data_IF_381764513749
#
_entry.id   IF_381764513749
#
_cell.length_a   1.000
_cell.length_b   1.000
_cell.length_c   1.000
_cell.angle_alpha   90.00
_cell.angle_beta   90.00
_cell.angle_gamma   90.00
#
_symmetry.space_group_name_H-M   'P 1'
#
loop_
_entity.id
_entity.type
_entity.pdbx_description
1 polymer ?
#
# COMPACT_ATOMS: atom_id res chain seq x y z
N UNK A 1 1.91 9.87 -5.38
CA UNK A 1 1.61 9.96 -4.17
C UNK A 1 0.92 8.66 -3.90
N UNK A 2 0.98 7.53 -2.76
CA UNK A 2 0.90 5.82 -3.05
C UNK A 2 0.09 5.68 -1.57
N UNK A 3 -0.65 4.82 -2.13
CA UNK A 3 -1.97 4.34 -0.74
C UNK A 3 -1.22 3.04 -0.64
N UNK A 4 -1.01 2.65 0.63
CA UNK A 4 -0.68 1.42 1.48
C UNK A 4 -2.27 1.12 1.82
N UNK A 5 -2.99 -0.10 1.86
CA UNK A 5 -4.06 -0.72 2.53
C UNK A 5 -4.05 -1.24 3.39
N UNK A 6 -4.14 -1.18 4.60
CA UNK A 6 -3.80 -2.44 5.97
C UNK A 6 -5.23 -2.64 6.00
N UNK A 7 -5.90 -3.98 5.46
CA UNK A 7 -6.76 -4.16 6.22
C UNK A 7 -6.74 -5.54 7.09
N UNK A 8 -5.26 -5.74 7.67
CA UNK A 8 -5.00 -6.47 8.63
C UNK A 8 -4.70 -5.86 9.49
N UNK A 9 -5.13 -6.67 11.05
CA UNK A 9 -5.25 -6.20 12.32
C UNK A 9 -3.15 -5.36 12.77
N UNK A 10 -2.98 -4.43 12.52
CA UNK A 10 -1.96 -3.72 12.98
C UNK A 10 -1.80 -3.57 14.40
N UNK A 11 -2.37 -4.70 15.37
CA UNK A 11 -2.58 -4.63 16.41
C UNK A 11 -2.48 -5.84 17.20
N UNK A 12 -1.40 -6.18 17.17
CA UNK A 12 -0.97 -7.77 17.76
C UNK A 12 0.99 -8.57 17.19
N UNK A 13 0.54 -7.89 15.96
CA UNK A 13 2.12 -8.36 15.38
C UNK A 13 2.60 -7.10 14.85
N UNK A 14 3.78 -7.04 14.83
CA UNK A 14 4.71 -5.72 15.05
C UNK A 14 4.97 -5.68 12.80
N UNK A 15 4.56 -7.29 12.93
CA UNK A 15 5.81 -7.47 11.32
C UNK A 15 4.93 -6.48 10.26
N UNK A 16 3.89 -6.24 10.41
CA UNK A 16 2.75 -5.84 9.17
C UNK A 16 3.21 -4.54 9.52
N UNK A 17 3.41 -3.86 10.05
CA UNK A 17 3.78 -2.33 10.01
C UNK A 17 5.24 -1.78 9.71
N UNK A 18 6.12 -2.90 10.17
CA UNK A 18 7.58 -2.65 9.72
C UNK A 18 7.90 -2.90 8.36
N UNK A 19 7.52 -3.51 7.74
CA UNK A 19 7.23 -4.12 6.80
C UNK A 19 6.85 -3.26 5.39
N UNK A 20 5.73 -2.32 5.76
CA UNK A 20 5.18 -1.44 5.22
C UNK A 20 6.24 0.13 5.90
N UNK A 21 6.90 0.27 6.67
CA UNK A 21 7.85 1.54 7.32
C UNK A 21 9.09 1.43 6.00
N UNK A 22 9.36 -0.24 6.02
CA UNK A 22 10.59 -0.84 4.82
C UNK A 22 10.35 -0.56 3.24
N UNK A 23 8.79 -0.43 2.87
CA UNK A 23 8.68 -0.11 1.51
C UNK A 23 8.58 1.69 1.37
N UNK A 24 8.00 2.23 2.22
CA UNK A 24 7.71 3.24 2.51
C UNK A 24 9.10 4.07 2.72
N UNK A 25 9.88 3.74 3.32
CA UNK A 25 11.78 4.58 3.36
C UNK A 25 12.29 4.17 2.04
N UNK A 26 12.57 3.11 1.45
CA UNK A 26 12.60 2.30 0.01
C UNK A 26 12.25 3.67 -0.83
N UNK A 27 10.81 4.04 -1.11
CA UNK A 27 10.34 4.65 -1.73
C UNK A 27 10.80 5.96 -1.51
N UNK A 28 10.72 6.58 -0.15
CA UNK A 28 11.52 7.88 -0.41
C UNK A 28 12.62 8.07 -1.10
N UNK A 29 13.45 7.27 -0.94
CA UNK A 29 15.22 7.41 -1.50
C UNK A 29 14.84 7.78 -2.85
N UNK A 30 13.65 7.04 -3.32
CA UNK A 30 13.73 7.43 -5.30
C UNK A 30 12.81 8.47 -5.16
N UNK A 31 12.11 8.55 -4.27
CA UNK A 31 11.01 10.31 -4.86
C UNK A 31 10.87 10.30 -3.09
N UNK A 32 11.55 11.30 -2.99
CA UNK A 32 11.59 12.02 -1.67
C UNK A 32 9.76 12.75 -1.19
N UNK A 33 9.31 13.29 -2.16
CA UNK A 33 7.73 14.10 -2.07
C UNK A 33 6.75 12.64 -1.69
N UNK A 34 7.32 11.26 -1.60
CA UNK A 34 6.64 10.23 -0.83
C UNK A 34 5.53 10.69 0.16
N UNK A 35 4.31 10.51 -0.13
CA UNK A 35 3.23 10.48 0.68
C UNK A 35 2.85 8.99 0.73
N UNK A 36 2.38 8.43 1.95
CA UNK A 36 1.85 6.65 1.97
C UNK A 36 0.84 6.80 3.11
N UNK A 37 -0.53 6.75 2.17
CA UNK A 37 -1.63 6.60 3.21
C UNK A 37 -1.76 5.02 3.63
N UNK A 38 -2.05 5.11 4.85
CA UNK A 38 -2.56 4.19 5.65
C UNK A 38 -4.05 3.78 5.86
N UNK A 39 -4.49 2.69 5.64
CA UNK A 39 -5.91 2.77 5.94
C UNK A 39 -6.54 1.08 6.73
N UNK A 40 -5.93 1.50 8.01
CA UNK A 40 -6.37 0.27 8.87
C UNK A 40 -7.57 -0.35 8.93
N UNK A 41 -8.00 -1.81 9.13
CA UNK A 41 -9.33 -2.41 9.01
C UNK A 41 -10.16 -1.90 10.01
N UNK A 42 -9.38 -1.41 11.08
CA UNK A 42 -10.19 -1.65 12.34
C UNK A 42 -9.72 0.84 12.87
N UNK A 43 -10.51 0.89 12.28
CA UNK A 43 -10.84 2.56 12.24
C UNK A 43 -10.06 2.80 13.31
N UNK A 44 -10.12 2.38 14.62
CA UNK A 44 -9.94 2.74 16.40
C UNK A 44 -8.47 2.38 16.70
N UNK A 45 -8.12 1.63 15.98
CA UNK A 45 -6.24 1.26 15.55
C UNK A 45 -5.68 2.52 14.93
N UNK A 46 -5.98 3.15 14.38
CA UNK A 46 -5.52 4.16 13.62
C UNK A 46 -4.37 5.24 14.34
N UNK A 47 -5.09 5.31 15.38
CA UNK A 47 -4.37 6.51 16.93
C UNK A 47 -2.91 5.54 17.35
N UNK A 48 -3.30 4.37 17.56
CA UNK A 48 -1.71 3.00 17.60
C UNK A 48 -0.74 2.77 16.35
N UNK A 49 -1.63 2.81 15.46
CA UNK A 49 -0.57 2.64 14.35
C UNK A 49 0.19 4.07 13.96
N UNK A 50 -0.72 4.99 14.30
CA UNK A 50 0.28 6.61 14.03
C UNK A 50 1.16 6.53 15.36
N UNK A 51 1.05 5.98 16.21
CA UNK A 51 1.90 6.01 17.43
C UNK A 51 3.47 5.08 17.30
N UNK A 52 2.63 3.75 16.68
CA UNK A 52 4.21 3.30 15.94
C UNK A 52 4.61 3.66 15.35
N UNK A 53 4.38 4.41 14.21
CA UNK A 53 5.49 5.19 13.28
C UNK A 53 6.03 6.30 13.54
N UNK A 54 5.18 6.92 14.52
CA UNK A 54 5.93 8.13 15.37
C UNK A 54 7.14 7.86 15.64
N UNK A 55 7.08 7.08 16.74
CA UNK A 55 8.38 6.62 17.64
C UNK A 55 9.42 5.78 16.26
N UNK A 56 9.35 5.64 15.27
CA UNK A 56 9.59 5.38 14.12
C UNK A 56 10.44 6.54 13.44
N UNK A 57 10.33 7.47 14.09
CA UNK A 57 10.58 8.69 13.38
C UNK A 57 9.99 9.16 12.13
N UNK A 58 8.87 9.09 12.08
CA UNK A 58 7.66 8.91 10.55
C UNK A 58 6.80 10.09 11.33
N UNK A 59 6.75 11.32 10.49
CA UNK A 59 5.62 12.37 10.67
C UNK A 59 3.96 11.99 10.33
N UNK A 60 3.05 11.77 10.96
CA UNK A 60 1.58 11.18 10.47
C UNK A 60 0.85 11.94 11.07
N UNK A 61 0.12 12.10 9.84
CA UNK A 61 -1.12 12.70 10.15
C UNK A 61 -2.64 11.78 10.26
N UNK A 62 -3.63 12.10 11.25
CA UNK A 62 -4.60 11.23 11.28
C UNK A 62 -5.68 11.86 10.64
N UNK A 63 -6.77 11.31 9.97
CA UNK A 63 -7.92 11.80 8.78
C UNK A 63 -8.92 12.63 9.92
N UNK A 64 -8.99 11.46 11.01
CA UNK A 64 -9.90 12.22 12.43
C UNK A 64 -9.42 13.59 12.83
N UNK A 65 -7.96 13.97 12.54
CA UNK A 65 -7.53 15.31 13.61
C UNK A 65 -7.11 16.18 12.62
N UNK A 66 -7.56 16.10 11.11
CA UNK A 66 -7.48 17.32 10.15
C UNK A 66 -6.73 18.61 10.17
N UNK A 67 -6.82 19.26 11.56
CA UNK A 67 -6.55 20.16 12.18
C UNK A 67 -4.83 20.42 12.22
N UNK A 68 -3.96 19.47 12.11
CA UNK A 68 -2.96 19.74 12.04
C UNK A 68 -1.94 19.45 10.61
N UNK A 69 -1.51 20.39 9.53
CA UNK A 69 -1.17 20.19 8.78
C UNK A 69 0.19 19.91 9.21
N UNK A 70 1.04 18.96 9.50
CA UNK A 70 2.22 18.61 10.07
C UNK A 70 3.45 19.14 8.78
N UNK A 71 3.91 20.09 8.94
CA UNK A 71 4.77 20.43 7.66
C UNK A 71 5.84 18.92 7.78
N UNK A 72 5.80 18.72 6.81
CA UNK A 72 6.87 17.37 6.46
C UNK A 72 6.20 15.96 6.37
N UNK A 73 4.97 16.39 6.36
CA UNK A 73 3.84 14.29 6.68
C UNK A 73 4.29 13.97 5.55
N UNK A 74 4.59 12.45 6.19
CA UNK A 74 5.18 11.53 4.76
C UNK A 74 4.00 10.38 4.96
N UNK A 75 3.43 9.83 6.21
CA UNK A 75 2.69 9.15 6.26
C UNK A 75 1.16 9.97 6.50
N UNK A 76 0.29 9.30 6.06
CA UNK A 76 -1.33 9.53 6.29
C UNK A 76 -2.53 8.52 6.73
N UNK A 77 -2.89 8.62 8.03
CA UNK A 77 -3.45 7.37 8.49
C UNK A 77 -5.01 7.44 8.76
N UNK A 78 -5.24 6.58 8.06
CA UNK A 78 -7.29 6.98 7.87
C UNK A 78 -8.04 6.43 8.92
N UNK A 79 -8.12 6.94 10.25
CA UNK A 79 -8.40 6.56 11.17
C UNK A 79 -10.03 6.38 10.83
N UNK A 80 -11.17 6.94 10.14
CA UNK A 80 -12.17 7.25 9.66
C UNK A 80 -13.23 5.96 8.73
N UNK A 81 -14.35 6.18 8.58
CA UNK A 81 -14.80 4.92 7.96
C UNK A 81 -15.48 5.10 6.99
N UNK A 82 -15.88 4.33 5.19
CA UNK A 82 -16.50 5.18 4.17
C UNK A 82 -15.53 5.63 2.82
N UNK A 83 -14.51 6.13 3.73
CA UNK A 83 -13.57 6.93 2.36
C UNK A 83 -12.76 6.15 1.86
N UNK A 84 -12.89 4.67 1.62
CA UNK A 84 -11.86 4.13 1.35
C UNK A 84 -11.93 3.95 -0.28
N UNK A 85 -13.27 4.10 -0.95
CA UNK A 85 -13.76 3.95 -2.49
C UNK A 85 -12.86 5.07 -3.12
N UNK A 86 -13.30 6.24 -2.12
CA UNK A 86 -12.61 7.95 -2.66
C UNK A 86 -11.19 8.08 -2.87
N UNK A 87 -10.55 6.83 -1.71
CA UNK A 87 -9.26 6.92 -1.38
C UNK A 87 -8.22 6.71 -2.76
N UNK A 88 -8.94 5.46 -3.44
CA UNK A 88 -8.19 4.43 -4.39
C UNK A 88 -8.52 5.44 -6.04
N UNK A 89 -9.81 6.25 -5.72
CA UNK A 89 -9.27 6.91 -6.84
C UNK A 89 -8.15 8.17 -6.71
N UNK A 90 -7.58 8.47 -6.16
CA UNK A 90 -6.60 9.21 -5.98
C UNK A 90 -5.38 8.62 -6.06
N UNK A 91 -5.01 7.22 -6.06
CA UNK A 91 -4.13 6.58 -6.10
C UNK A 91 -3.80 5.72 -7.40
N UNK A 92 -2.28 5.87 -7.89
CA UNK A 92 -1.98 5.10 -8.89
C UNK A 92 -1.87 3.72 -8.58
N UNK A 93 -1.57 3.28 -7.17
CA UNK A 93 -0.83 1.65 -6.63
C UNK A 93 -1.38 2.18 -4.73
N UNK A 94 -2.31 0.94 -5.15
CA UNK A 94 -2.60 0.18 -3.82
C UNK A 94 -2.15 -1.04 -3.44
N UNK A 95 -1.24 -1.24 -2.41
CA UNK A 95 -1.18 -2.45 -1.48
C UNK A 95 -2.49 -3.20 -1.03
N UNK A 96 -2.89 -4.01 -1.09
CA UNK A 96 -3.46 -4.99 -0.51
C UNK A 96 -3.46 -6.25 0.52
N UNK A 97 -3.69 -5.48 2.38
CA UNK A 97 -3.62 -6.22 3.24
C UNK A 97 -3.97 -8.10 3.45
N UNK A 98 -3.84 -8.73 3.98
CA UNK A 98 -4.60 -9.52 4.59
C UNK A 98 -4.00 -11.13 4.57
N UNK A 99 -3.36 -10.94 3.17
CA UNK A 99 -1.81 -12.12 2.68
C UNK A 99 -0.74 -12.01 3.12
N UNK A 100 -0.89 -10.90 3.94
CA UNK A 100 0.90 -10.35 4.39
C UNK A 100 1.24 -10.98 5.28
N UNK A 101 1.00 -11.58 5.90
CA UNK A 101 0.95 -12.83 7.43
C UNK A 101 0.38 -14.46 6.79
N UNK A 102 1.06 -15.68 7.49
CA UNK A 102 1.14 -16.47 7.40
C UNK A 102 -0.36 -17.06 8.12
N UNK A 103 -1.62 -17.56 7.52
CA UNK A 103 -2.84 -18.32 8.05
C UNK A 103 -3.96 -17.09 7.64
N UNK A 104 -3.26 -15.43 6.63
CA UNK A 104 -4.04 -15.16 6.73
C UNK A 104 -4.53 -15.09 4.87
N UNK A 105 -5.90 -14.60 4.49
CA UNK A 105 -6.25 -15.06 2.98
C UNK A 105 -6.87 -14.29 2.24
N UNK A 106 -6.28 -12.96 1.97
CA UNK A 106 -6.55 -11.92 1.13
C UNK A 106 -7.58 -11.28 1.74
N UNK A 107 -7.75 -9.88 0.93
CA UNK A 107 -9.15 -9.02 0.85
C UNK A 107 -9.52 -8.75 -0.12
N UNK A 108 -10.71 -8.12 -0.37
CA UNK A 108 -11.10 -7.28 -2.07
C UNK A 108 -10.19 -6.58 -2.35
N UNK A 109 -9.92 -7.15 -3.65
CA UNK A 109 -9.26 -6.24 -4.89
C UNK A 109 -10.01 -5.30 -5.54
N UNK A 110 -11.35 -5.86 -5.69
CA UNK A 110 -12.07 -5.21 -7.08
C UNK A 110 -12.46 -3.59 -6.89
N UNK A 111 -12.34 -3.11 -5.69
CA UNK A 111 -12.61 -1.77 -5.33
C UNK A 111 -11.62 -0.66 -5.63
N UNK A 112 -10.14 -1.58 -5.48
CA UNK A 112 -8.90 -0.97 -5.89
C UNK A 112 -8.87 -1.02 -7.44
N UNK A 113 -8.92 -2.18 -7.67
CA UNK A 113 -9.23 -2.73 -9.46
C UNK A 113 -10.09 -1.71 -10.20
N UNK A 114 -11.00 -1.80 -9.62
CA UNK A 114 -12.52 -0.75 -10.49
C UNK A 114 -11.96 0.43 -10.24
N UNK A 115 -11.17 1.31 -9.29
CA UNK A 115 -10.72 2.78 -9.40
C UNK A 115 -9.49 2.47 -10.06
N UNK A 116 -9.13 1.74 -10.90
CA UNK A 116 -7.54 1.49 -12.11
C UNK A 116 -6.27 0.97 -11.09
N UNK A 117 -6.74 1.30 -10.01
CA UNK A 117 -5.41 0.98 -8.86
C UNK A 117 -4.46 -0.03 -9.90
N UNK A 118 -3.15 -0.13 -9.55
CA UNK A 118 -2.37 -0.99 -9.90
C UNK A 118 -2.13 -1.63 -8.55
N UNK A 119 -2.58 -3.05 -8.65
CA UNK A 119 -2.73 -3.90 -7.14
C UNK A 119 -1.63 -4.55 -6.58
N UNK A 120 -0.83 -4.28 -5.92
CA UNK A 120 0.19 -5.52 -4.35
C UNK A 120 -1.10 -6.05 -3.52
N UNK A 121 -0.67 -7.52 -3.07
CA UNK A 121 -0.69 -8.58 -2.41
C UNK A 121 -0.27 -9.52 -1.82
N UNK A 122 -0.48 -9.83 -1.47
CA UNK A 122 0.21 -11.32 -0.13
C UNK A 122 -0.20 -12.04 -1.15
N UNK A 123 0.39 -13.68 -1.04
CA UNK A 123 -0.02 -15.01 -1.09
C UNK A 123 -0.75 -15.87 0.30
N UNK A 124 -1.64 -16.73 0.26
CA UNK A 124 -2.79 -16.40 -0.88
C UNK A 124 -3.97 -15.51 -0.49
N UNK A 125 -4.24 -15.19 -1.98
CA UNK A 125 -5.53 -14.45 -1.70
C UNK A 125 -6.75 -14.86 -1.32
N UNK A 126 -6.47 -16.59 -1.04
CA UNK A 126 -7.99 -17.31 -1.06
C UNK A 126 -9.44 -17.01 -2.10
N UNK A 127 -10.66 -16.12 -1.47
CA UNK A 127 -11.97 -15.91 -2.12
C UNK A 127 -11.31 -14.92 -3.35
N UNK A 128 -10.70 -14.55 -3.23
CA UNK A 128 -10.27 -13.40 -4.14
C UNK A 128 -9.10 -13.86 -5.80
N UNK A 129 -9.35 -15.64 -5.56
CA UNK A 129 -8.17 -16.10 -6.06
C UNK A 129 -8.55 -15.98 -7.84
N UNK A 130 -9.62 -16.63 -8.43
CA UNK A 130 -10.49 -16.27 -9.52
C UNK A 130 -10.18 -15.45 -10.11
N UNK A 131 -10.64 -14.14 -9.50
CA UNK A 131 -10.72 -12.74 -9.62
C UNK A 131 -9.23 -12.25 -10.27
N UNK A 132 -8.12 -12.11 -9.46
CA UNK A 132 -6.97 -12.36 -10.00
C UNK A 132 -6.27 -12.50 -10.89
N UNK A 133 -6.59 -14.06 -11.02
CA UNK A 133 -6.04 -14.78 -12.16
C UNK A 133 -6.87 -13.77 -13.49
N UNK A 134 -8.09 -13.70 -13.38
CA UNK A 134 -9.09 -13.26 -14.17
C UNK A 134 -8.15 -11.57 -15.16
N UNK A 135 -7.90 -10.85 -13.96
CA UNK A 135 -7.70 -9.49 -14.02
C UNK A 135 -5.94 -10.11 -14.82
N UNK A 136 -4.85 -10.87 -14.31
CA UNK A 136 -3.60 -11.11 -14.46
C UNK A 136 -3.82 -11.86 -16.17
N UNK A 137 -4.92 -12.72 -16.47
CA UNK A 137 -5.19 -12.61 -17.70
C UNK A 137 -5.34 -11.47 -18.67
N UNK A 138 -6.04 -10.82 -18.30
CA UNK A 138 -6.38 -9.46 -19.17
C UNK A 138 -5.16 -8.06 -19.03
N UNK A 139 -4.70 -8.33 -18.07
CA UNK A 139 -3.20 -7.31 -18.36
C UNK A 139 -2.07 -7.87 -16.98
N UNK A 140 -1.65 -8.97 -17.20
CA UNK A 140 0.20 -9.44 -15.97
C UNK A 140 0.07 -8.50 -15.33
N UNK A 141 0.35 -7.71 -15.30
CA UNK A 141 0.67 -6.21 -14.41
C UNK A 141 -0.56 -5.58 -13.60
N UNK A 142 -1.88 -6.10 -13.72
CA UNK A 142 -3.05 -5.42 -12.90
C UNK A 142 -3.10 -5.52 -11.32
N UNK A 143 -2.21 -6.79 -10.87
CA UNK A 143 -2.32 -7.53 -9.61
C UNK A 143 -0.99 -7.81 -9.88
N UNK A 144 0.03 -7.84 -8.93
CA UNK A 144 0.99 -8.20 -8.14
C UNK A 144 1.26 -9.26 -7.40
N UNK A 145 1.31 -10.32 -7.42
CA UNK A 145 1.60 -11.04 -5.76
C UNK A 145 2.51 -11.30 -5.38
N UNK A 146 3.25 -11.24 -3.65
CA UNK A 146 4.44 -11.09 -3.49
C UNK A 146 4.48 -12.42 -2.07
N UNK A 147 5.50 -13.21 -1.74
CA UNK A 147 5.47 -13.56 -0.62
C UNK A 147 6.06 -13.13 0.47
N UNK A 148 5.69 -12.74 2.21
CA UNK A 148 6.69 -11.77 2.67
C UNK A 148 7.74 -11.64 3.00
N UNK A 149 8.73 -13.06 2.38
CA UNK A 149 9.97 -13.05 1.91
C UNK A 149 10.11 -12.23 1.36
N UNK A 150 9.73 -11.47 0.42
CA UNK A 150 10.14 -10.63 -0.36
C UNK A 150 10.48 -9.24 -0.39
N UNK A 151 9.59 -8.97 1.19
CA UNK A 151 10.06 -7.55 2.04
C UNK A 151 10.90 -7.74 2.61
N UNK A 152 11.42 -8.59 3.42
CA UNK A 152 12.62 -9.16 4.39
C UNK A 152 13.99 -8.73 3.10
N UNK A 153 13.65 -9.27 2.04
CA UNK A 153 15.07 -8.83 0.90
C UNK A 153 15.05 -7.30 0.33
N UNK A 154 13.94 -6.66 0.38
CA UNK A 154 14.11 -5.10 -0.11
C UNK A 154 14.70 -4.27 1.03
N UNK A 155 15.19 -5.13 2.17
CA UNK A 155 15.69 -4.20 2.90
C UNK A 155 17.70 -4.20 3.07
N UNK A 156 17.81 -5.03 2.52
CA UNK A 156 19.10 -5.78 2.13
C UNK A 156 19.85 -5.66 0.87
N UNK A 157 19.38 -6.31 -0.35
CA UNK A 157 19.70 -5.91 -1.55
C UNK A 157 19.43 -5.13 -2.59
N UNK A 158 18.52 -4.19 -2.40
CA UNK A 158 17.75 -3.54 -3.65
C UNK A 158 18.40 -1.89 -4.32
N UNK A 159 19.57 -1.90 -3.83
CA UNK A 159 20.35 -0.63 -4.51
C UNK A 159 20.99 -1.40 -6.15
N UNK A 160 21.20 -2.73 -6.02
CA UNK A 160 21.88 -3.35 -7.43
C UNK A 160 21.03 -3.86 -8.18
N UNK A 161 19.78 -4.08 -8.25
CA UNK A 161 19.05 -4.60 -9.51
C UNK A 161 18.33 -3.83 -10.35
N UNK A 162 19.03 -4.19 -11.21
CA UNK A 162 18.35 -3.10 -12.75
C UNK A 162 17.09 -3.68 -13.12
N UNK A 163 16.22 -4.83 -12.50
CA UNK A 163 14.89 -5.01 -13.19
C UNK A 163 14.00 -4.63 -12.32
N UNK A 164 14.25 -3.69 -11.19
CA UNK A 164 13.35 -3.31 -10.24
C UNK A 164 11.59 -2.69 -10.58
N UNK A 165 11.05 -3.55 -9.91
CA UNK A 165 9.57 -3.49 -9.79
C UNK A 165 9.36 -1.94 -9.98
N UNK A 166 9.69 -0.84 -9.73
CA UNK A 166 10.10 0.55 -9.70
C UNK A 166 10.31 0.96 -11.47
N UNK A 167 10.76 0.09 -12.25
CA UNK A 167 10.86 0.32 -14.03
C UNK A 167 9.33 0.01 -14.23
N UNK A 168 8.90 -1.14 -13.78
CA UNK A 168 7.27 -1.87 -13.87
C UNK A 168 6.39 -0.86 -13.82
N UNK A 169 6.83 -0.29 -12.71
CA UNK A 169 5.98 0.90 -12.00
C UNK A 169 5.43 2.72 -12.62
N UNK A 170 6.93 2.34 -13.16
CA UNK A 170 7.25 3.70 -14.17
C UNK A 170 6.07 3.39 -15.24
N UNK A 171 5.82 2.15 -16.06
CA UNK A 171 5.33 2.00 -16.83
C UNK A 171 3.93 2.58 -16.56
N UNK A 172 3.01 2.07 -15.65
CA UNK A 172 1.99 2.02 -15.01
C UNK A 172 1.27 3.77 -14.66
N UNK A 173 2.41 4.50 -14.36
CA UNK A 173 2.28 5.19 -13.95
C UNK A 173 2.14 6.39 -15.29
N UNK A 174 2.56 5.94 -16.18
CA UNK A 174 2.95 6.80 -17.80
C UNK A 174 1.36 6.60 -18.47
N UNK A 175 0.72 5.17 -18.59
CA UNK A 175 -0.25 4.72 -19.01
C UNK A 175 -1.66 5.24 -18.45
N UNK A 176 -1.17 5.96 -16.97
CA UNK A 176 -2.65 6.55 -16.12
C UNK A 176 -2.46 8.09 -16.54
N UNK A 177 -1.44 8.52 -16.70
CA UNK A 177 -1.20 10.37 -17.44
C UNK A 177 -1.63 10.12 -18.80
N UNK A 178 -1.68 9.09 -19.78
CA UNK A 178 -1.98 9.42 -21.01
C UNK A 178 -3.64 9.47 -20.76
N UNK A 179 -3.84 8.58 -19.81
CA UNK A 179 -5.57 8.21 -20.04
C UNK A 179 -6.39 9.04 -19.50
N UNK A 180 -5.67 10.01 -18.75
CA UNK A 180 -6.51 11.46 -18.08
C UNK A 180 -6.45 12.47 -18.71
N UNK A 181 -5.67 12.71 -20.16
CA UNK A 181 -5.11 13.77 -21.11
C UNK A 181 -5.95 13.30 -22.50
N UNK A 182 -6.80 12.73 -22.41
CA UNK A 182 -7.81 12.55 -23.20
C UNK A 182 -9.07 12.21 -23.31
#
# INVERSE_FOLDING_TARGET
MWTIQFTQEMVGAPEPLLYLLGVHIALMQQQPNTMTIIVPQHPQQGREVAKKLEKEGQNVVLRSQYEKFKPRANIYVVDTLGELRLLYTLMPITVIGGSLLPGWSGHNISEAAAAGCAVLTGFPVGHFSHMVLEMQRSNPLSVLQFTCRFLENWSLNTLSLSSSPMQHFKGIQESKTMRNEV
#
